data_IF_357107937554
#
_entry.id   IF_357107937554
#
_cell.length_a   1.000
_cell.length_b   1.000
_cell.length_c   1.000
_cell.angle_alpha   90.00
_cell.angle_beta   90.00
_cell.angle_gamma   90.00
#
_symmetry.space_group_name_H-M   'P 1'
#
loop_
_entity.id
_entity.type
_entity.pdbx_description
1 polymer ?
#
# COMPACT_ATOMS: atom_id res chain seq x y z
N UNK A 1 -9.46 -18.82 1.20
CA UNK A 1 -9.64 -18.81 0.02
C UNK A 1 -9.24 -17.28 -1.07
N UNK A 2 -8.83 -17.04 -1.81
CA UNK A 2 -8.95 -15.72 -2.12
C UNK A 2 -9.94 -15.07 -2.95
N UNK A 3 -10.21 -13.49 -2.29
CA UNK A 3 -11.16 -12.84 -2.97
C UNK A 3 -10.53 -11.75 -3.82
N UNK A 4 -11.09 -11.21 -4.69
CA UNK A 4 -10.36 -10.54 -5.68
C UNK A 4 -10.75 -9.01 -4.85
N UNK A 5 -10.33 -8.02 -4.50
CA UNK A 5 -10.70 -6.62 -4.24
C UNK A 5 -10.54 -5.95 -5.58
N UNK A 6 -9.67 -5.53 -6.12
CA UNK A 6 -9.53 -4.65 -7.76
C UNK A 6 -7.89 -4.82 -8.08
N UNK A 7 -8.21 -3.35 -8.02
CA UNK A 7 -6.41 -2.84 -8.80
C UNK A 7 -6.10 -1.84 -8.25
N UNK A 8 -4.63 -1.92 -7.76
CA UNK A 8 -3.68 -0.94 -7.31
C UNK A 8 -2.63 -0.67 -7.92
N UNK A 9 -2.32 0.42 -7.66
CA UNK A 9 -0.60 0.86 -8.82
C UNK A 9 -0.59 0.03 -9.51
N UNK A 10 -1.60 -0.73 -10.89
CA UNK A 10 -1.38 -1.22 -11.48
C UNK A 10 -1.40 -2.89 -11.56
N UNK A 11 -1.51 -3.21 -9.86
CA UNK A 11 -1.43 -4.63 -10.05
C UNK A 11 -2.86 -5.15 -9.45
N UNK A 12 -3.28 -6.31 -9.64
CA UNK A 12 -4.59 -6.90 -8.40
C UNK A 12 -4.07 -7.06 -7.38
N UNK A 13 -5.23 -6.90 -6.67
CA UNK A 13 -5.12 -6.91 -5.17
C UNK A 13 -6.37 -8.27 -4.71
N UNK A 14 -5.42 -8.94 -4.24
CA UNK A 14 -6.69 -10.30 -3.15
C UNK A 14 -6.49 -10.04 -1.82
N UNK A 15 -7.99 -10.37 -1.27
CA UNK A 15 -7.84 -10.86 0.07
C UNK A 15 -7.55 -12.11 0.54
N UNK A 16 -7.03 -13.15 1.24
CA UNK A 16 -6.63 -13.75 1.85
C UNK A 16 -8.18 -14.08 2.60
N UNK A 17 -9.12 -14.90 2.36
CA UNK A 17 -10.19 -14.88 3.48
C UNK A 17 -10.03 -15.62 4.66
N UNK A 18 -8.94 -16.48 4.82
CA UNK A 18 -8.65 -17.45 5.88
C UNK A 18 -7.69 -16.24 6.78
N UNK A 19 -6.96 -15.45 6.65
CA UNK A 19 -6.16 -14.49 7.30
C UNK A 19 -6.50 -13.39 7.38
N UNK A 20 -7.39 -13.25 6.48
CA UNK A 20 -7.46 -11.53 6.32
C UNK A 20 -6.60 -10.58 5.69
N UNK A 21 -5.65 -10.57 5.36
CA UNK A 21 -4.40 -10.90 5.10
C UNK A 21 -4.50 -10.11 2.93
N UNK A 22 -3.95 -8.90 2.93
CA UNK A 22 -3.74 -8.23 1.24
C UNK A 22 -2.84 -8.52 0.67
N UNK A 23 -3.14 -9.09 -0.10
CA UNK A 23 -1.32 -9.24 -1.08
C UNK A 23 -1.76 -8.70 -2.46
N UNK A 24 -0.33 -8.94 -3.14
CA UNK A 24 -0.57 -8.57 -5.17
C UNK A 24 -0.98 -10.04 -5.45
N UNK A 25 -2.12 -10.15 -6.03
CA UNK A 25 -2.15 -11.44 -7.04
C UNK A 25 -0.60 -11.92 -7.90
N UNK A 26 -0.28 -13.08 -7.49
CA UNK A 26 1.11 -13.95 -8.50
C UNK A 26 0.32 -13.57 -9.98
N UNK A 27 1.13 -13.01 -11.00
CA UNK A 27 0.33 -13.21 -12.34
C UNK A 27 0.62 -14.67 -12.71
N UNK A 28 0.00 -14.87 -14.10
CA UNK A 28 -0.17 -16.80 -13.76
C UNK A 28 1.39 -16.56 -14.93
N UNK A 29 1.72 -17.70 -13.99
CA UNK A 29 3.15 -18.47 -14.42
C UNK A 29 4.04 -18.27 -13.09
N UNK A 30 4.08 -16.99 -12.39
CA UNK A 30 5.42 -16.84 -11.56
C UNK A 30 4.63 -17.41 -10.07
N UNK A 31 4.68 -18.87 -10.08
CA UNK A 31 4.63 -19.10 -8.42
C UNK A 31 5.66 -19.42 -7.85
N UNK A 32 5.93 -17.87 -7.40
CA UNK A 32 7.23 -17.93 -6.19
C UNK A 32 6.85 -17.14 -5.09
N UNK A 33 7.21 -17.95 -3.87
CA UNK A 33 6.35 -17.94 -2.68
C UNK A 33 6.78 -16.01 -1.83
N UNK A 34 6.41 -15.08 -2.69
CA UNK A 34 7.09 -13.95 -2.01
C UNK A 34 5.83 -13.13 -3.17
N UNK A 35 4.04 -13.42 -2.43
CA UNK A 35 3.72 -12.75 -3.12
C UNK A 35 3.44 -11.32 -1.73
N UNK A 36 3.72 -10.29 -1.81
CA UNK A 36 4.23 -9.23 -1.35
C UNK A 36 3.02 -8.60 -0.64
N UNK A 37 3.21 -9.33 0.95
CA UNK A 37 2.37 -8.71 1.78
C UNK A 37 1.81 -7.29 1.56
N UNK A 38 0.33 -6.78 1.14
CA UNK A 38 0.40 -5.40 0.97
C UNK A 38 -0.32 -5.17 2.19
N UNK A 39 -1.25 -5.66 3.13
CA UNK A 39 -1.23 -5.03 4.40
C UNK A 39 -1.25 -6.87 5.27
N UNK A 40 -1.34 -6.81 6.54
CA UNK A 40 -1.63 -7.51 7.81
C UNK A 40 -3.37 -8.60 7.68
N UNK A 41 -4.02 -7.09 7.66
CA UNK A 41 -5.35 -7.53 7.44
C UNK A 41 -5.92 -6.24 6.58
N UNK A 42 -7.31 -6.49 6.35
CA UNK A 42 -8.38 -6.20 5.31
C UNK A 42 -8.18 -4.26 6.48
N UNK A 43 -8.13 -4.77 7.45
CA UNK A 43 -8.73 -3.45 8.36
C UNK A 43 -7.56 -2.61 7.86
N UNK A 44 -6.46 -3.08 8.44
CA UNK A 44 -5.08 -2.58 7.77
C UNK A 44 -5.17 -1.42 6.67
N UNK A 45 -5.06 -2.69 5.70
CA UNK A 45 -5.12 -1.95 4.16
C UNK A 45 -6.32 -0.90 4.04
N UNK A 46 -7.35 -0.62 4.66
CA UNK A 46 -8.30 0.16 4.62
C UNK A 46 -7.47 1.45 5.28
N UNK A 47 -7.00 1.26 6.58
CA UNK A 47 -6.23 2.41 7.40
C UNK A 47 -5.29 3.02 6.39
N UNK A 48 -4.11 2.01 5.79
CA UNK A 48 -2.93 2.56 4.53
C UNK A 48 -3.90 3.55 3.62
N UNK A 49 -4.96 2.61 2.69
CA UNK A 49 -5.26 3.80 1.72
C UNK A 49 -5.58 4.62 1.97
N UNK A 50 -6.34 5.14 3.40
CA UNK A 50 -6.63 6.73 4.00
C UNK A 50 -5.72 7.57 4.03
N UNK A 51 -4.68 6.99 5.03
CA UNK A 51 -3.24 7.56 4.98
C UNK A 51 -2.38 8.46 3.73
N UNK A 52 -2.53 7.22 3.02
CA UNK A 52 -2.09 6.91 1.47
C UNK A 52 -2.80 8.50 0.84
N UNK A 53 -3.96 8.16 0.70
CA UNK A 53 -4.39 9.40 -0.20
C UNK A 53 -4.74 10.43 0.63
N UNK A 54 -4.85 10.64 2.09
CA UNK A 54 -4.29 11.95 2.55
C UNK A 54 -3.03 12.69 2.22
N UNK A 55 -2.14 12.01 2.45
CA UNK A 55 -0.95 12.68 1.53
C UNK A 55 -0.76 13.09 -0.03
N UNK A 56 -1.34 11.78 -0.85
CA UNK A 56 -1.87 12.48 -2.24
C UNK A 56 -2.37 13.71 -2.32
N UNK A 57 -3.16 13.96 -1.45
CA UNK A 57 -3.98 14.93 -1.82
C UNK A 57 -3.14 16.19 -1.11
N UNK A 58 -2.39 16.06 -0.30
CA UNK A 58 -1.43 16.70 -0.01
C UNK A 58 -0.37 17.50 -0.66
N UNK A 59 -0.13 17.00 -1.02
CA UNK A 59 1.22 16.64 -1.96
C UNK A 59 1.64 18.24 -2.84
N UNK A 60 0.15 18.11 -3.66
CA UNK A 60 -0.15 19.13 -4.67
C UNK A 60 -0.59 20.57 -4.00
N UNK A 61 -0.95 20.83 -2.94
CA UNK A 61 -1.00 21.73 -1.80
C UNK A 61 0.20 22.26 -1.47
N UNK A 62 1.68 21.43 -1.50
CA UNK A 62 2.57 22.17 -1.04
C UNK A 62 3.81 22.79 -1.63
N UNK A 63 3.57 24.14 -0.64
CA UNK A 63 4.41 25.51 -1.35
C UNK A 63 5.94 24.69 -1.60
N UNK A 64 6.55 23.75 -1.05
CA UNK A 64 7.64 23.78 -0.90
C UNK A 64 8.94 22.66 -1.33
N UNK A 65 9.92 22.22 -2.22
CA UNK A 65 10.43 20.60 -2.06
C UNK A 65 10.38 20.45 -0.83
N UNK A 66 10.68 21.18 0.21
CA UNK A 66 10.78 20.54 1.63
C UNK A 66 9.66 20.19 2.28
N UNK A 67 8.88 20.74 2.27
CA UNK A 67 6.68 20.54 2.80
C UNK A 67 6.22 19.23 1.76
N UNK A 68 6.53 18.68 0.60
CA UNK A 68 6.76 18.00 -0.01
C UNK A 68 7.57 16.56 0.20
N UNK A 69 9.00 16.63 0.63
CA UNK A 69 9.46 15.68 1.02
C UNK A 69 8.80 15.23 2.59
N UNK A 70 8.59 16.06 3.40
CA UNK A 70 7.62 15.82 4.69
C UNK A 70 6.83 15.13 4.39
N UNK A 71 5.79 15.80 3.63
CA UNK A 71 4.34 14.77 3.78
C UNK A 71 4.83 13.13 3.38
N UNK A 72 5.75 13.39 2.28
CA UNK A 72 5.91 11.72 1.77
C UNK A 72 6.45 11.19 3.20
N UNK A 73 7.19 11.91 3.87
CA UNK A 73 8.30 10.64 5.05
C UNK A 73 6.90 10.78 5.80
N UNK A 74 6.21 11.53 5.55
CA UNK A 74 4.47 11.46 7.63
C UNK A 74 3.90 10.16 6.69
N UNK A 75 3.71 10.10 5.32
CA UNK A 75 3.50 8.96 4.95
C UNK A 75 3.88 8.01 4.71
N UNK A 76 4.92 7.68 4.83
CA UNK A 76 5.59 6.54 4.87
C UNK A 76 5.80 5.99 6.42
N UNK A 77 6.21 6.92 7.20
CA UNK A 77 5.68 6.68 8.44
C UNK A 77 4.36 6.31 8.99
N UNK A 78 3.07 6.64 8.40
CA UNK A 78 2.48 6.47 8.76
C UNK A 78 1.40 4.96 8.52
N UNK A 79 2.18 4.85 7.27
CA UNK A 79 2.30 3.15 6.70
C UNK A 79 2.74 2.17 7.67
N UNK A 80 3.48 2.32 7.79
CA UNK A 80 4.79 1.81 8.58
C UNK A 80 4.26 1.60 10.25
N UNK A 81 3.64 2.45 10.52
CA UNK A 81 3.00 2.52 12.11
C UNK A 81 1.72 1.58 12.33
N UNK A 82 0.84 1.84 10.71
CA UNK A 82 -0.23 0.80 10.65
C UNK A 82 0.17 -0.50 10.36
N UNK A 83 0.90 -0.87 9.87
CA UNK A 83 1.37 -2.20 9.18
C UNK A 83 3.05 -1.74 9.11
N UNK A 84 4.02 -2.50 9.94
CA UNK A 84 5.35 -2.54 9.95
C UNK A 84 5.87 -3.54 8.76
N UNK A 85 4.96 -4.28 8.77
CA UNK A 85 5.24 -5.47 6.88
C UNK A 85 4.55 -5.35 6.19
N UNK A 86 3.18 -5.18 5.93
CA UNK A 86 2.61 -4.38 4.80
C UNK A 86 3.03 -3.15 4.29
N UNK A 87 3.94 -2.16 5.14
CA UNK A 87 4.49 -1.08 4.65
C UNK A 87 5.77 -1.11 3.64
N UNK A 88 6.24 -2.36 3.61
CA UNK A 88 7.61 -2.67 2.93
C UNK A 88 7.22 -3.45 1.59
N UNK A 89 5.63 -3.11 1.13
CA UNK A 89 5.28 -3.63 -0.16
C UNK A 89 5.54 -2.69 -1.24
N UNK A 90 5.85 -2.68 -2.07
CA UNK A 90 6.54 -1.63 -3.38
C UNK A 90 5.11 -1.06 -4.09
N UNK A 91 4.03 -1.65 -3.73
CA UNK A 91 2.70 -0.92 -4.21
C UNK A 91 2.26 -0.14 -3.37
N UNK A 92 2.90 0.70 -1.97
CA UNK A 92 3.20 2.06 -2.04
C UNK A 92 3.92 2.89 -2.09
N UNK A 93 4.82 2.51 -2.04
CA UNK A 93 6.35 3.16 -2.49
C UNK A 93 6.39 3.87 -3.92
N UNK A 94 5.90 2.78 -4.78
CA UNK A 94 6.37 3.43 -6.18
C UNK A 94 5.31 4.82 -6.42
N UNK A 95 3.86 4.34 -5.63
CA UNK A 95 3.09 5.56 -6.18
C UNK A 95 2.99 6.83 -5.71
N UNK A 96 3.95 7.33 -4.39
CA UNK A 96 4.26 8.42 -4.34
C UNK A 96 5.30 9.19 -5.38
N UNK A 97 5.87 8.48 -5.55
CA UNK A 97 7.50 9.28 -6.45
C UNK A 97 6.82 9.96 -7.54
N UNK A 98 5.64 9.34 -7.98
CA UNK A 98 4.95 9.82 -9.45
C UNK A 98 3.58 11.22 -9.20
#
# INVERSE_FOLDING_TARGET
>A
PYYRLGVWSGDTIVLDGDTGGVYVAAQEGEFGWDEPLVASSLRTFLAAVQAYMTGRCLLPMASSAEERREIRDSVLSDLEWIDEEGSRSEAWATALED
#
